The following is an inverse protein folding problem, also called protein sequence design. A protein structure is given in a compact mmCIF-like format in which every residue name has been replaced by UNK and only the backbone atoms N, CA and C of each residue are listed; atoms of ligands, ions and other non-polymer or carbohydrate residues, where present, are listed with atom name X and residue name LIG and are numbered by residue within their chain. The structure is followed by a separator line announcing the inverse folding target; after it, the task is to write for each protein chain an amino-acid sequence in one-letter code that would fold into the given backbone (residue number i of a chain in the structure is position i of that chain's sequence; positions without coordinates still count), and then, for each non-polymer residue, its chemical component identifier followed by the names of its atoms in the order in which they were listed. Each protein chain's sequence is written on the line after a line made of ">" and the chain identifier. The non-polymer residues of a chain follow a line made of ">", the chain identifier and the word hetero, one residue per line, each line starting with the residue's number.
data_IF_743547069440
#
_entry.id   IF_743547069440
#
_cell.length_a   1.000
_cell.length_b   1.000
_cell.length_c   1.000
_cell.angle_alpha   90.00
_cell.angle_beta   90.00
_cell.angle_gamma   90.00
#
_symmetry.space_group_name_H-M   'P 1'
#
loop_
_entity.id
_entity.type
_entity.pdbx_description
1 polymer ?
#
# COMPACT_ATOMS: atom_id res chain seq x y z
N UNK A 1 -6.78 -32.82 19.20
CA UNK A 1 -6.39 -31.42 19.17
C UNK A 1 -6.08 -30.16 20.30
N UNK A 2 -5.32 -29.24 19.99
CA UNK A 2 -5.57 -28.74 21.51
C UNK A 2 -6.30 -27.62 21.36
N UNK A 3 -6.99 -26.93 22.17
CA UNK A 3 -7.60 -26.54 22.66
C UNK A 3 -7.24 -24.67 23.07
N UNK A 4 -7.75 -23.66 23.10
CA UNK A 4 -7.33 -22.38 23.34
C UNK A 4 -6.63 -22.14 24.07
N UNK A 5 -6.85 -22.64 25.66
CA UNK A 5 -5.75 -22.75 27.20
C UNK A 5 -4.69 -24.04 26.68
N UNK A 6 -4.99 -24.67 26.55
CA UNK A 6 -3.87 -25.76 26.34
C UNK A 6 -2.93 -25.62 24.97
N UNK A 7 -2.99 -24.58 23.96
CA UNK A 7 -2.24 -23.89 23.11
C UNK A 7 -1.28 -22.91 23.77
N UNK A 8 -2.27 -21.93 24.03
CA UNK A 8 -1.42 -20.65 25.00
C UNK A 8 -0.60 -20.88 25.87
N UNK A 9 -0.79 -22.11 27.17
CA UNK A 9 -0.29 -22.76 27.87
C UNK A 9 1.18 -23.69 27.70
N UNK A 10 0.56 -24.35 26.15
CA UNK A 10 2.16 -24.97 25.78
C UNK A 10 3.15 -24.32 24.71
N UNK A 11 2.20 -23.38 24.52
CA UNK A 11 3.58 -22.29 23.68
C UNK A 11 4.04 -21.53 24.78
N UNK A 12 3.55 -21.16 26.29
CA UNK A 12 4.27 -20.75 26.67
C UNK A 12 5.43 -20.99 27.44
N UNK A 13 5.28 -22.35 27.40
CA UNK A 13 6.22 -23.55 28.17
C UNK A 13 7.31 -23.62 27.11
N UNK A 14 6.77 -24.22 25.42
CA UNK A 14 7.71 -24.44 24.47
C UNK A 14 8.51 -22.94 23.88
N UNK A 15 8.21 -22.50 23.87
CA UNK A 15 8.80 -20.69 23.08
C UNK A 15 9.35 -20.03 24.10
N UNK A 16 8.44 -19.62 25.01
CA UNK A 16 8.92 -18.97 26.19
C UNK A 16 9.76 -18.95 27.32
N UNK A 17 9.73 -20.68 27.40
CA UNK A 17 10.76 -21.06 28.12
C UNK A 17 10.04 -21.37 29.40
N UNK A 18 8.75 -20.84 29.78
CA UNK A 18 7.85 -20.97 30.85
C UNK A 18 8.27 -22.24 31.95
N UNK A 19 8.81 -22.63 33.04
CA UNK A 19 9.11 -23.28 33.92
C UNK A 19 8.46 -24.04 35.18
N UNK A 20 7.52 -22.57 35.32
CA UNK A 20 6.72 -22.52 36.61
C UNK A 20 5.41 -22.21 36.42
N UNK A 21 4.29 -22.75 36.87
CA UNK A 21 2.96 -22.74 36.76
C UNK A 21 2.64 -20.58 37.06
N UNK A 22 3.41 -19.97 37.48
CA UNK A 22 3.51 -18.67 37.68
C UNK A 22 3.71 -17.87 36.55
N UNK A 23 4.70 -18.35 35.20
CA UNK A 23 5.36 -18.20 34.79
C UNK A 23 4.92 -18.78 33.48
N UNK A 24 3.86 -19.49 33.76
CA UNK A 24 3.16 -19.82 32.41
C UNK A 24 1.83 -19.34 32.54
N UNK A 25 1.37 -18.77 33.20
CA UNK A 25 0.13 -17.97 33.87
C UNK A 25 1.04 -16.91 33.11
N UNK A 26 2.06 -15.93 33.31
CA UNK A 26 2.25 -14.86 33.09
C UNK A 26 2.59 -14.93 31.54
N UNK A 27 3.28 -15.37 30.85
CA UNK A 27 3.27 -16.00 29.88
C UNK A 27 1.86 -16.40 28.73
N UNK A 28 1.38 -16.59 29.23
CA UNK A 28 -0.12 -17.52 28.66
C UNK A 28 -1.35 -16.66 28.64
N UNK A 29 -1.03 -15.38 29.31
CA UNK A 29 -2.47 -14.25 29.53
C UNK A 29 -3.10 -14.96 30.33
N UNK A 30 -3.32 -16.83 30.73
CA UNK A 30 -4.01 -17.28 31.61
C UNK A 30 -4.10 -16.94 32.71
N UNK A 31 -5.25 -17.15 33.96
CA UNK A 31 -4.97 -16.99 35.20
C UNK A 31 -4.10 -18.17 35.87
N UNK A 32 -4.10 -18.37 36.94
CA UNK A 32 -3.26 -18.89 38.36
C UNK A 32 -3.76 -20.09 37.84
N UNK A 33 -4.95 -20.41 38.34
CA UNK A 33 -6.06 -20.94 37.87
C UNK A 33 -6.04 -22.26 37.19
N UNK A 34 -6.79 -21.32 35.98
CA UNK A 34 -7.17 -22.01 34.59
C UNK A 34 -5.28 -22.83 34.27
N UNK A 35 -3.82 -22.00 34.71
CA UNK A 35 -2.74 -22.24 33.61
C UNK A 35 -2.45 -23.34 34.97
N UNK A 36 -2.74 -23.95 36.17
CA UNK A 36 -2.74 -25.04 36.75
C UNK A 36 -3.70 -26.36 36.39
N UNK A 37 -4.84 -25.98 35.81
CA UNK A 37 -5.94 -26.94 35.34
C UNK A 37 -4.82 -27.25 33.98
N UNK A 38 -4.66 -26.36 33.28
CA UNK A 38 -4.36 -26.34 31.73
C UNK A 38 -3.46 -27.56 31.88
N UNK A 39 -2.18 -26.91 32.90
CA UNK A 39 -0.36 -27.98 33.22
C UNK A 39 -0.67 -28.93 33.35
N UNK A 40 -2.10 -29.60 34.17
CA UNK A 40 -2.57 -31.16 34.64
C UNK A 40 -2.63 -31.67 32.96
N UNK A 41 -3.33 -31.03 32.64
CA UNK A 41 -4.00 -31.90 30.95
C UNK A 41 -2.72 -32.15 30.20
N UNK A 42 -1.86 -30.96 29.88
CA UNK A 42 -0.54 -31.14 29.15
C UNK A 42 -0.35 -32.24 29.92
N UNK A 43 0.04 -32.41 30.82
CA UNK A 43 0.57 -33.82 31.51
C UNK A 43 0.02 -35.05 31.20
N UNK A 44 -0.96 -34.72 31.81
CA UNK A 44 -2.43 -36.07 31.21
C UNK A 44 -1.97 -36.39 30.25
N UNK A 45 -1.95 -35.67 28.66
CA UNK A 45 -2.05 -35.91 27.60
C UNK A 45 0.31 -36.20 27.23
N UNK A 46 0.74 -35.99 28.01
CA UNK A 46 2.51 -36.44 27.97
C UNK A 46 2.78 -35.49 27.15
N UNK A 47 2.16 -34.15 27.24
CA UNK A 47 3.15 -33.06 26.21
C UNK A 47 3.85 -32.66 27.29
N UNK A 48 4.20 -32.30 27.99
CA UNK A 48 4.75 -31.93 29.21
C UNK A 48 5.30 -32.79 30.53
N UNK A 49 6.92 -33.06 30.99
CA UNK A 49 6.85 -33.99 31.60
C UNK A 49 6.94 -33.03 33.43
N UNK A 50 7.35 -33.29 34.27
CA UNK A 50 6.93 -33.38 35.85
C UNK A 50 7.81 -31.79 35.88
N UNK A 51 8.71 -31.75 34.98
CA UNK A 51 9.74 -30.41 35.11
C UNK A 51 9.07 -29.29 34.38
N UNK A 52 7.85 -29.50 33.93
CA UNK A 52 7.62 -28.87 32.40
C UNK A 52 8.60 -28.44 31.35
N UNK A 53 8.92 -29.49 31.08
CA UNK A 53 9.89 -29.59 29.77
C UNK A 53 9.02 -30.22 28.98
N UNK A 54 8.91 -29.87 27.35
CA UNK A 54 8.53 -29.71 26.17
C UNK A 54 8.76 -31.53 25.91
N UNK A 55 7.96 -32.60 26.03
CA UNK A 55 8.54 -33.50 24.79
C UNK A 55 8.40 -33.84 23.58
N UNK A 56 8.49 -34.67 22.82
CA UNK A 56 8.81 -34.98 21.26
C UNK A 56 7.19 -34.58 20.93
N UNK A 57 5.79 -34.95 21.83
CA UNK A 57 4.54 -35.20 21.58
C UNK A 57 4.23 -33.52 21.08
N UNK A 58 4.88 -32.66 22.30
CA UNK A 58 4.41 -31.41 22.25
C UNK A 58 4.70 -30.65 20.89
N UNK A 59 6.05 -30.96 19.70
CA UNK A 59 6.12 -30.50 18.64
C UNK A 59 5.22 -30.80 18.02
N UNK A 60 4.75 -32.09 17.91
CA UNK A 60 3.65 -32.95 16.77
C UNK A 60 2.07 -32.41 17.34
N UNK A 61 1.82 -31.68 18.61
CA UNK A 61 0.52 -31.23 18.77
C UNK A 61 0.09 -29.53 18.45
N UNK A 62 1.83 -28.87 18.40
CA UNK A 62 2.17 -27.52 18.11
C UNK A 62 2.30 -27.52 16.03
N UNK A 63 2.45 -28.19 15.82
CA UNK A 63 2.75 -28.43 14.41
C UNK A 63 1.46 -27.90 13.46
N UNK A 64 0.32 -28.40 13.79
CA UNK A 64 -0.80 -27.56 13.09
C UNK A 64 -1.11 -25.94 13.24
N UNK A 65 -0.50 -25.64 14.03
CA UNK A 65 -0.67 -24.17 14.11
C UNK A 65 0.60 -23.20 14.34
N UNK A 66 1.54 -24.02 13.58
CA UNK A 66 2.78 -23.74 12.95
C UNK A 66 2.88 -22.57 11.51
N UNK A 67 3.01 -21.13 11.55
CA UNK A 67 2.67 -20.78 10.87
C UNK A 67 3.65 -20.72 9.45
N UNK A 68 3.03 -21.16 8.38
CA UNK A 68 3.54 -21.91 6.75
C UNK A 68 4.70 -20.61 6.01
N UNK A 69 3.98 -19.38 6.38
CA UNK A 69 4.86 -18.55 5.33
C UNK A 69 4.01 -17.39 5.36
N UNK A 70 4.59 -16.27 4.69
CA UNK A 70 4.26 -14.72 5.29
C UNK A 70 3.77 -14.10 3.50
N UNK A 71 2.80 -13.25 3.62
CA UNK A 71 2.73 -12.52 2.14
C UNK A 71 2.63 -11.13 2.64
N UNK A 72 4.04 -10.24 2.17
CA UNK A 72 4.07 -8.81 1.46
C UNK A 72 3.13 -8.53 0.65
N UNK A 73 2.07 -7.75 0.68
CA UNK A 73 1.24 -6.67 -0.23
C UNK A 73 1.54 -5.42 -0.51
N UNK A 74 2.86 -5.69 -2.11
CA UNK A 74 3.21 -4.22 -2.14
C UNK A 74 3.23 -4.04 -3.32
N UNK A 75 1.80 -4.23 -3.80
CA UNK A 75 1.59 -3.67 -5.56
C UNK A 75 0.85 -2.34 -5.52
N UNK A 76 0.05 -1.46 -4.90
CA UNK A 76 -0.84 -0.59 -4.67
C UNK A 76 0.09 0.68 -4.86
N UNK A 77 -0.25 1.88 -5.79
CA UNK A 77 -0.25 2.62 -6.48
C UNK A 77 0.31 3.78 -5.37
N UNK A 78 0.29 3.75 -4.01
CA UNK A 78 0.57 4.64 -3.14
C UNK A 78 -0.04 6.37 -3.26
N UNK A 79 -1.03 6.68 -4.25
CA UNK A 79 -1.50 7.99 -4.60
C UNK A 79 -1.20 8.72 -3.94
N UNK A 80 -1.59 8.28 -2.37
CA UNK A 80 -1.72 9.37 -1.75
C UNK A 80 -0.08 10.27 -0.44
N UNK A 81 1.08 9.61 -1.34
CA UNK A 81 2.21 9.36 -0.94
C UNK A 81 2.50 10.65 -2.28
N UNK A 82 1.66 11.03 -3.01
CA UNK A 82 2.68 11.73 -3.63
C UNK A 82 3.37 13.61 -3.32
N UNK A 83 4.55 13.75 -3.99
CA UNK A 83 4.76 13.50 -5.13
C UNK A 83 5.82 12.14 -4.95
N UNK A 84 6.48 11.87 -3.26
CA UNK A 84 7.23 10.59 -3.12
C UNK A 84 6.82 9.27 -3.68
N UNK A 85 5.71 8.88 -4.06
CA UNK A 85 5.25 7.87 -4.41
C UNK A 85 4.98 7.95 -6.18
N UNK A 86 5.70 8.85 -6.73
CA UNK A 86 6.05 8.93 -8.05
C UNK A 86 7.30 8.80 -8.77
N UNK A 87 8.22 8.80 -7.29
CA UNK A 87 9.36 8.16 -7.36
C UNK A 87 9.92 6.22 -6.99
N UNK A 88 9.22 6.45 -5.57
CA UNK A 88 9.52 5.28 -4.69
C UNK A 88 8.19 4.58 -4.62
N UNK A 89 7.60 3.05 -4.71
CA UNK A 89 6.57 3.08 -3.93
C UNK A 89 7.01 2.65 -2.52
N UNK A 90 5.57 3.10 -1.43
CA UNK A 90 5.87 3.24 -0.16
C UNK A 90 6.72 2.06 0.95
N UNK A 91 6.50 0.73 0.51
CA UNK A 91 7.27 0.07 0.75
C UNK A 91 8.97 -0.24 1.18
N UNK A 92 9.44 0.50 0.13
CA UNK A 92 10.81 0.80 0.01
C UNK A 92 10.93 2.00 0.63
N UNK A 93 10.30 2.98 1.19
CA UNK A 93 10.74 4.10 1.39
C UNK A 93 11.83 3.73 3.20
N UNK A 94 12.32 4.65 3.56
CA UNK A 94 13.61 4.82 4.28
C UNK A 94 12.69 5.43 5.33
N UNK A 95 12.20 4.97 6.42
CA UNK A 95 11.73 6.06 7.46
C UNK A 95 12.45 5.14 8.74
N UNK A 96 12.69 6.09 9.82
CA UNK A 96 13.65 6.32 11.10
C UNK A 96 15.29 5.66 10.59
N UNK A 97 15.37 5.80 9.45
CA UNK A 97 16.81 5.04 8.79
C UNK A 97 17.01 3.42 8.09
N UNK A 98 15.31 2.80 8.17
CA UNK A 98 15.23 1.29 8.10
C UNK A 98 14.27 1.67 6.63
N UNK A 99 14.44 0.64 5.85
CA UNK A 99 13.52 0.58 4.88
C UNK A 99 12.14 0.17 5.35
N UNK A 100 11.11 -0.25 5.15
CA UNK A 100 9.65 -0.47 5.38
C UNK A 100 9.57 -2.28 5.42
N UNK A 101 9.93 -1.75 4.62
CA UNK A 101 9.86 -4.10 3.88
C UNK A 101 10.93 -4.74 4.27
N UNK A 102 11.80 -4.30 4.56
CA UNK A 102 13.34 -4.70 4.79
C UNK A 102 13.31 -4.90 6.00
N UNK A 103 12.14 -4.08 7.17
CA UNK A 103 12.43 -4.08 8.89
C UNK A 103 10.94 -5.25 8.95
N UNK A 104 10.02 -5.20 7.84
CA UNK A 104 9.20 -6.63 8.24
C UNK A 104 9.51 -7.85 7.96
N UNK A 105 10.56 -7.75 7.18
CA UNK A 105 11.35 -9.41 6.05
C UNK A 105 12.11 -9.31 7.34
N UNK A 106 12.95 -8.72 8.45
CA UNK A 106 13.72 -9.28 9.23
C UNK A 106 12.96 -9.94 10.27
N UNK A 107 11.85 -9.24 10.90
CA UNK A 107 11.22 -9.07 11.86
C UNK A 107 10.06 -10.36 11.88
N UNK A 108 10.03 -10.83 10.47
CA UNK A 108 9.65 -12.41 10.35
C UNK A 108 10.47 -13.67 10.38
N UNK A 109 11.64 -13.12 10.09
CA UNK A 109 12.70 -13.92 10.18
C UNK A 109 13.39 -14.49 11.38
N UNK A 110 13.26 -13.42 12.40
CA UNK A 110 13.35 -13.37 13.63
C UNK A 110 12.36 -14.28 14.30
N UNK A 111 11.24 -14.02 14.30
CA UNK A 111 10.34 -15.19 14.42
C UNK A 111 10.49 -16.40 14.44
N UNK A 112 11.17 -16.60 13.00
CA UNK A 112 11.34 -18.26 12.39
C UNK A 112 10.20 -18.08 11.12
N UNK A 113 10.22 -17.29 10.55
CA UNK A 113 8.81 -17.46 9.66
C UNK A 113 10.02 -17.04 7.82
N UNK A 114 10.94 -17.98 7.25
CA UNK A 114 11.58 -17.84 6.27
C UNK A 114 10.81 -18.05 5.13
N UNK A 115 9.63 -18.68 4.61
CA UNK A 115 9.29 -18.43 3.73
C UNK A 115 8.50 -17.06 3.27
N UNK A 116 8.79 -16.52 2.25
CA UNK A 116 8.17 -15.08 2.68
C UNK A 116 7.82 -15.08 1.17
N UNK A 117 6.86 -14.43 0.62
CA UNK A 117 6.40 -13.88 -0.85
C UNK A 117 6.06 -12.17 -0.74
N UNK A 118 6.67 -11.76 -1.39
CA UNK A 118 6.15 -10.14 -1.71
C UNK A 118 5.34 -9.98 -2.67
N UNK A 119 4.62 -9.41 -3.17
CA UNK A 119 3.40 -9.28 -4.63
C UNK A 119 3.24 -7.71 -4.49
N UNK A 120 4.14 -7.73 -5.80
CA UNK A 120 4.62 -6.31 -5.91
C UNK A 120 3.75 -6.44 -7.42
N UNK A 121 3.61 -4.59 -7.82
CA UNK A 121 2.63 -4.48 -8.91
C UNK A 121 3.53 -2.82 -9.70
N UNK A 122 2.71 -1.57 -8.96
CA UNK A 122 3.60 -0.48 -9.10
C UNK A 122 4.57 -0.12 -8.91
N UNK A 123 5.69 0.11 -9.84
CA UNK A 123 7.44 0.28 -9.63
C UNK A 123 7.57 -1.21 -9.27
N UNK A 124 7.50 -2.27 -9.85
CA UNK A 124 7.63 -3.34 -9.13
C UNK A 124 9.54 -3.71 -9.19
N UNK A 125 10.22 -3.03 -10.12
CA UNK A 125 11.91 -3.30 -10.64
C UNK A 125 12.33 -2.40 -9.31
N UNK A 126 11.70 -1.56 -7.97
CA UNK A 126 12.03 -1.58 -7.43
C UNK A 126 12.22 -2.68 -5.62
N UNK A 127 11.79 -3.16 -6.06
CA UNK A 127 11.60 -4.84 -5.19
C UNK A 127 12.40 -5.84 -5.46
N UNK A 128 12.88 -5.41 -6.44
CA UNK A 128 13.47 -6.89 -7.07
C UNK A 128 14.92 -7.32 -6.52
N UNK A 129 15.46 -6.29 -5.97
CA UNK A 129 16.69 -6.86 -5.23
C UNK A 129 16.19 -7.49 -3.90
N UNK A 130 15.18 -7.26 -3.35
CA UNK A 130 14.81 -8.12 -2.38
C UNK A 130 15.12 -9.53 -2.06
N UNK A 131 15.27 -9.87 -3.42
CA UNK A 131 15.27 -11.51 -4.12
C UNK A 131 16.65 -11.84 -3.51
N UNK A 132 18.04 -10.97 -4.48
CA UNK A 132 18.93 -11.26 -3.67
C UNK A 132 19.45 -10.74 -2.41
N UNK A 133 19.11 -10.00 -1.86
CA UNK A 133 19.22 -9.55 -0.28
C UNK A 133 18.79 -10.92 0.90
N UNK A 134 17.51 -10.58 0.62
CA UNK A 134 16.77 -11.41 1.33
C UNK A 134 16.10 -12.85 0.89
N UNK A 135 16.41 -13.20 0.10
CA UNK A 135 15.59 -14.78 -0.50
C UNK A 135 14.78 -14.87 -0.86
N UNK A 136 13.62 -13.97 -0.50
CA UNK A 136 12.12 -13.98 -0.47
C UNK A 136 11.91 -14.40 -2.25
N UNK A 137 10.42 -14.71 -2.23
CA UNK A 137 10.10 -14.67 -3.79
C UNK A 137 8.86 -13.13 -3.88
N UNK A 138 9.32 -13.17 -5.52
CA UNK A 138 8.52 -11.71 -6.11
C UNK A 138 7.56 -12.77 -6.82
N UNK A 139 6.34 -12.14 -6.39
CA UNK A 139 5.04 -12.21 -7.94
C UNK A 139 5.06 -10.84 -8.15
N UNK A 140 4.55 -10.92 -9.70
CA UNK A 140 4.09 -9.79 -9.67
C UNK A 140 2.29 -9.85 -9.98
N UNK A 141 1.81 -9.15 -9.14
CA UNK A 141 0.37 -8.75 -9.64
C UNK A 141 0.15 -7.44 -11.07
N UNK A 142 -0.19 -8.18 -12.24
CA UNK A 142 -0.45 -7.83 -13.59
C UNK A 142 -1.65 -7.04 -13.06
N UNK A 143 -2.84 -7.16 -12.72
CA UNK A 143 -4.12 -6.56 -12.41
C UNK A 143 -3.95 -5.10 -11.19
N UNK A 144 -2.57 -4.89 -11.06
CA UNK A 144 -2.66 -3.89 -9.74
C UNK A 144 -3.18 -2.40 -10.13
N UNK A 145 -3.16 -2.10 -11.55
CA UNK A 145 -3.83 -0.68 -11.80
C UNK A 145 -5.10 -0.97 -12.31
N UNK A 146 -6.10 -2.16 -12.42
CA UNK A 146 -7.34 -2.48 -12.75
C UNK A 146 -8.29 -2.92 -11.84
N UNK A 147 -7.62 -3.67 -10.76
CA UNK A 147 -8.91 -4.33 -9.80
C UNK A 147 -7.89 -3.53 -7.90
N UNK A 148 -8.37 -3.98 -6.89
CA UNK A 148 -8.03 -3.37 -6.04
C UNK A 148 -6.82 -4.61 -5.01
N UNK A 149 -6.82 -4.48 -4.04
CA UNK A 149 -6.08 -6.00 -3.09
C UNK A 149 -6.38 -7.36 -3.02
N UNK A 150 -7.91 -7.47 -3.37
CA UNK A 150 -8.33 -8.86 -4.05
C UNK A 150 -7.72 -9.47 -5.00
N UNK A 151 -7.08 -8.77 -5.90
CA UNK A 151 -6.02 -9.13 -7.20
C UNK A 151 -4.53 -9.87 -6.62
N UNK A 152 -4.30 -8.77 -5.42
CA UNK A 152 -3.00 -9.55 -4.56
C UNK A 152 -2.92 -10.95 -4.33
N UNK A 153 -4.47 -10.85 -3.41
CA UNK A 153 -4.30 -12.25 -2.56
C UNK A 153 -4.54 -13.13 -3.63
N UNK A 154 -5.38 -12.80 -4.75
CA UNK A 154 -5.16 -13.79 -5.87
C UNK A 154 -4.06 -14.61 -6.21
N UNK A 155 -3.55 -13.66 -6.67
CA UNK A 155 -1.65 -13.99 -7.27
C UNK A 155 -1.20 -14.80 -6.18
N UNK A 156 -1.12 -15.03 -4.99
CA UNK A 156 -0.73 -16.11 -4.09
C UNK A 156 -2.11 -16.90 -3.49
N UNK A 157 -3.21 -16.96 -4.25
CA UNK A 157 -4.04 -18.07 -2.84
C UNK A 157 -3.52 -19.24 -2.53
N UNK A 158 -2.75 -19.78 -4.10
CA UNK A 158 -2.05 -21.55 -4.29
C UNK A 158 -1.40 -21.60 -2.98
N UNK A 159 -0.37 -20.43 -2.10
CA UNK A 159 0.30 -20.48 -1.28
C UNK A 159 -0.44 -20.70 0.13
N UNK A 160 -1.64 -19.88 0.29
CA UNK A 160 -2.26 -19.84 1.61
C UNK A 160 -2.21 -20.89 2.12
N UNK A 161 -1.84 -20.84 3.68
CA UNK A 161 -1.76 -21.48 4.89
C UNK A 161 -2.03 -21.18 6.01
N UNK A 162 -1.40 -21.52 7.24
CA UNK A 162 -0.75 -20.37 8.38
C UNK A 162 -0.23 -19.66 7.56
N UNK A 163 -0.76 -18.31 7.50
CA UNK A 163 -0.11 -17.19 6.78
C UNK A 163 -0.35 -15.85 7.44
N UNK A 164 0.87 -15.26 7.76
CA UNK A 164 0.77 -14.11 7.81
C UNK A 164 0.74 -13.07 6.50
N UNK A 165 -0.61 -12.12 6.58
CA UNK A 165 -0.70 -11.15 5.59
C UNK A 165 -0.39 -9.74 5.71
N UNK A 166 0.88 -8.91 5.42
CA UNK A 166 1.33 -8.13 5.67
C UNK A 166 0.79 -6.79 5.09
N UNK A 167 0.66 -5.45 5.06
CA UNK A 167 1.15 -4.61 4.47
C UNK A 167 2.28 -3.71 4.41
N UNK A 168 2.96 -3.37 3.22
CA UNK A 168 4.10 -3.34 2.94
C UNK A 168 4.23 -1.67 3.36
N UNK A 169 3.41 -1.24 3.98
CA UNK A 169 3.33 0.49 4.36
C UNK A 169 3.36 0.23 6.51
N UNK A 170 3.43 -0.89 6.58
CA UNK A 170 3.35 -0.83 8.32
C UNK A 170 4.94 -0.86 8.70
N UNK A 171 5.04 -0.05 9.85
CA UNK A 171 5.89 0.10 10.86
C UNK A 171 5.88 -0.74 12.10
N UNK A 172 6.58 -2.24 12.34
CA UNK A 172 6.10 -2.68 13.41
C UNK A 172 7.66 -2.07 15.00
N UNK A 173 7.11 -1.20 15.88
CA UNK A 173 8.04 -0.87 16.76
C UNK A 173 8.84 -2.04 17.45
N UNK A 174 8.05 -3.11 17.98
CA UNK A 174 8.15 -4.23 18.16
C UNK A 174 7.75 -5.47 17.30
N UNK A 175 8.62 -6.41 17.25
CA UNK A 175 8.15 -7.63 16.15
C UNK A 175 6.78 -8.06 17.04
N UNK A 176 5.58 -8.56 16.04
CA UNK A 176 4.49 -8.54 16.60
C UNK A 176 4.51 -10.19 15.52
N UNK A 177 5.49 -10.85 15.19
CA UNK A 177 5.30 -11.93 14.54
C UNK A 177 5.53 -12.83 15.85
N UNK A 178 4.81 -14.27 15.67
CA UNK A 178 4.79 -15.67 16.63
C UNK A 178 5.01 -16.67 15.49
N UNK A 179 5.91 -17.74 15.91
CA UNK A 179 5.81 -18.85 15.06
C UNK A 179 5.03 -20.20 14.95
N UNK A 180 3.83 -19.49 15.68
CA UNK A 180 2.65 -20.27 16.19
C UNK A 180 1.51 -19.74 16.56
N UNK A 181 0.19 -19.70 15.88
CA UNK A 181 -0.46 -18.91 16.20
C UNK A 181 -1.91 -19.66 16.08
N UNK A 182 -2.64 -19.81 17.26
CA UNK A 182 -4.07 -20.64 17.49
C UNK A 182 -5.13 -20.77 16.20
N UNK A 183 -5.17 -19.24 15.90
CA UNK A 183 -6.73 -19.18 15.14
C UNK A 183 -6.54 -18.18 13.92
N UNK A 184 -7.11 -18.10 12.98
CA UNK A 184 -7.51 -16.65 12.42
C UNK A 184 -7.31 -15.43 13.68
N UNK A 185 -6.80 -14.25 13.02
CA UNK A 185 -6.87 -12.75 13.57
C UNK A 185 -6.65 -11.95 12.85
N UNK A 186 -7.49 -10.55 12.58
CA UNK A 186 -7.16 -9.28 12.62
C UNK A 186 -6.28 -8.54 13.84
N UNK A 187 -5.43 -7.73 13.35
CA UNK A 187 -4.54 -6.93 14.57
C UNK A 187 -5.79 -5.88 14.42
N UNK A 188 -5.87 -5.29 15.94
CA UNK A 188 -5.99 -3.87 15.98
C UNK A 188 -5.73 -2.84 16.99
N UNK A 189 -5.58 -1.93 16.82
CA UNK A 189 -5.21 -0.27 17.80
C UNK A 189 -6.64 -0.17 18.11
N UNK A 190 -6.56 0.53 19.94
CA UNK A 190 -7.53 1.31 20.10
C UNK A 190 -7.97 2.75 20.00
N UNK A 191 -8.18 3.27 19.08
CA UNK A 191 -8.59 4.42 18.80
C UNK A 191 -9.65 5.54 19.83
N UNK A 192 -8.72 5.99 20.08
CA UNK A 192 -9.65 7.67 21.44
C UNK A 192 -10.28 8.46 20.45
N UNK A 193 -11.15 8.55 21.04
CA UNK A 193 -12.24 10.13 20.30
C UNK A 193 -12.91 9.51 19.04
N UNK A 194 -13.28 10.36 17.95
CA UNK A 194 -13.89 10.15 16.59
C UNK A 194 -12.69 9.28 16.01
N UNK A 195 -12.96 8.88 15.33
CA UNK A 195 -12.54 7.96 13.86
C UNK A 195 -12.83 7.87 12.75
N UNK A 196 -12.51 7.82 11.25
CA UNK A 196 -12.80 7.40 9.77
C UNK A 196 -12.61 5.97 9.51
N UNK A 197 -11.63 5.41 10.64
CA UNK A 197 -11.03 4.25 10.39
C UNK A 197 -12.50 3.23 10.45
N UNK A 198 -11.50 1.89 9.77
CA UNK A 198 -12.63 0.72 9.87
C UNK A 198 -12.42 0.22 10.93
N UNK A 199 -13.88 0.22 11.76
CA UNK A 199 -13.80 -0.35 13.50
C UNK A 199 -14.51 -1.50 13.39
N UNK A 200 -13.79 -2.53 14.10
CA UNK A 200 -14.11 -4.23 14.62
C UNK A 200 -15.42 -3.53 15.29
N UNK A 201 -16.38 -4.80 15.75
CA UNK A 201 -17.35 -4.85 16.25
C UNK A 201 -17.20 -6.33 16.85
N UNK A 202 -16.97 -6.66 17.89
CA UNK A 202 -16.68 -8.45 18.72
C UNK A 202 -17.63 -8.31 19.49
N UNK A 203 -17.74 -9.58 19.53
CA UNK A 203 -18.65 -10.42 20.60
C UNK A 203 -17.70 -12.25 21.44
N UNK A 204 -18.17 -12.09 22.57
CA UNK A 204 -17.91 -12.85 23.67
C UNK A 204 -16.26 -12.10 24.03
N UNK A 205 -15.92 -13.56 24.82
CA UNK A 205 -14.31 -12.81 25.95
C UNK A 205 -13.38 -12.99 24.76
N UNK A 206 -13.68 -13.86 23.31
CA UNK A 206 -12.50 -14.67 22.69
C UNK A 206 -12.20 -13.42 21.52
N UNK A 207 -13.10 -12.06 21.34
CA UNK A 207 -13.27 -11.02 21.08
C UNK A 207 -13.53 -11.47 19.58
N UNK A 208 -14.22 -12.65 18.86
CA UNK A 208 -14.49 -12.64 18.10
C UNK A 208 -15.35 -11.54 17.34
N UNK A 209 -14.79 -11.45 15.66
CA UNK A 209 -14.82 -9.93 15.11
C UNK A 209 -16.75 -10.69 14.15
N UNK A 210 -17.79 -9.52 14.72
CA UNK A 210 -18.72 -10.22 14.27
C UNK A 210 -19.54 -8.91 13.33
N UNK A 211 -18.44 -8.06 13.22
CA UNK A 211 -18.95 -6.63 12.11
C UNK A 211 -17.94 -5.82 11.89
N UNK A 212 -18.04 -5.29 10.65
CA UNK A 212 -16.75 -4.27 10.48
C UNK A 212 -17.75 -2.84 10.47
N UNK A 213 -17.58 -1.58 10.79
CA UNK A 213 -17.92 -0.51 10.62
C UNK A 213 -17.17 0.43 10.33
N UNK A 214 -17.02 1.53 9.15
CA UNK A 214 -16.29 2.67 8.68
C UNK A 214 -16.88 3.84 10.02
N UNK A 215 -15.86 4.39 10.41
CA UNK A 215 -16.27 4.94 11.31
C UNK A 215 -16.35 4.46 12.43
N UNK A 216 -16.41 5.45 13.89
CA UNK A 216 -16.72 4.87 14.76
C UNK A 216 -15.99 6.32 15.87
N UNK A 217 -16.39 5.61 17.04
CA UNK A 217 -15.54 6.82 18.38
C UNK A 217 -15.35 5.46 19.69
N UNK A 218 -14.10 6.13 20.19
CA UNK A 218 -13.64 5.01 21.10
C UNK A 218 -13.59 3.55 20.53
N UNK A 219 -13.18 3.23 19.82
CA UNK A 219 -13.43 1.85 18.99
C UNK A 219 -12.01 1.54 18.78
N UNK A 220 -11.99 0.17 18.35
CA UNK A 220 -10.95 -0.48 17.77
C UNK A 220 -10.56 -0.69 16.33
N UNK A 221 -9.36 0.02 15.82
CA UNK A 221 -9.57 0.45 14.43
C UNK A 221 -8.86 -0.94 13.95
N UNK A 222 -9.16 -1.62 12.75
CA UNK A 222 -8.36 -2.52 11.76
C UNK A 222 -6.85 -1.85 11.10
N UNK A 223 -6.07 -2.66 11.72
CA UNK A 223 -4.20 -2.07 11.78
C UNK A 223 -3.16 -3.15 11.44
N UNK A 224 -2.80 -2.87 10.42
CA UNK A 224 -1.71 -3.91 9.79
C UNK A 224 -1.60 -4.92 9.63
N UNK A 225 -1.45 -6.13 10.14
CA UNK A 225 -1.30 -7.48 9.46
C UNK A 225 -2.67 -7.69 10.03
N UNK A 226 -2.64 -9.19 8.90
CA UNK A 226 -3.53 -10.31 9.66
C UNK A 226 -2.69 -11.51 9.84
N UNK A 227 -3.52 -12.94 10.54
CA UNK A 227 -2.65 -13.80 10.44
C UNK A 227 -4.30 -14.80 10.14
N UNK A 228 -4.02 -15.72 9.08
CA UNK A 228 -5.14 -16.79 8.51
C UNK A 228 -4.26 -17.68 8.58
N UNK A 229 -5.57 -18.68 9.41
CA UNK A 229 -5.33 -20.13 9.63
C UNK A 229 -5.33 -20.64 7.93
N UNK A 230 -5.53 -22.20 8.07
CA UNK A 230 -5.44 -22.68 6.90
C UNK A 230 -7.10 -23.01 6.71
N UNK A 231 -7.69 -23.38 7.86
CA UNK A 231 -9.00 -23.33 7.63
C UNK A 231 -10.05 -21.67 6.80
N UNK A 232 -9.25 -20.59 7.35
CA UNK A 232 -10.06 -19.25 7.12
C UNK A 232 -9.00 -19.25 5.81
N UNK A 233 -7.91 -19.51 5.30
CA UNK A 233 -7.50 -19.69 4.00
C UNK A 233 -8.34 -20.39 2.94
N UNK A 234 -8.50 -21.07 3.11
CA UNK A 234 -9.17 -22.46 2.17
C UNK A 234 -10.66 -21.53 2.12
N UNK A 235 -11.16 -21.65 3.09
CA UNK A 235 -12.61 -20.78 2.99
C UNK A 235 -12.48 -19.12 2.14
N UNK A 236 -11.63 -18.33 2.53
CA UNK A 236 -11.70 -17.33 2.02
C UNK A 236 -11.26 -17.45 -0.11
N UNK A 237 -10.45 -18.16 0.17
CA UNK A 237 -10.18 -18.65 -1.68
C UNK A 237 -11.26 -19.35 -2.69
N UNK A 238 -12.30 -20.05 -1.72
CA UNK A 238 -13.30 -20.36 -2.63
C UNK A 238 -14.49 -19.35 -2.32
N UNK A 239 -14.57 -18.42 -1.55
CA UNK A 239 -15.26 -17.31 -1.67
C UNK A 239 -14.63 -16.70 -2.76
N UNK A 240 -13.56 -16.17 -3.12
CA UNK A 240 -12.52 -15.06 -3.92
C UNK A 240 -12.62 -15.71 -5.24
N UNK A 241 -12.90 -17.14 -5.57
CA UNK A 241 -13.09 -17.96 -7.01
C UNK A 241 -14.11 -17.29 -7.44
N UNK A 242 -15.36 -17.62 -6.48
CA UNK A 242 -16.60 -17.62 -7.14
C UNK A 242 -16.76 -15.88 -7.50
N UNK A 243 -16.07 -14.95 -6.72
CA UNK A 243 -16.78 -13.60 -7.13
C UNK A 243 -15.73 -13.14 -8.17
N UNK A 244 -14.45 -13.59 -8.51
CA UNK A 244 -13.21 -12.97 -8.84
C UNK A 244 -13.73 -12.24 -10.32
N UNK A 245 -14.31 -12.92 -11.13
CA UNK A 245 -14.93 -13.16 -12.04
C UNK A 245 -15.50 -11.75 -12.50
N UNK A 246 -16.99 -11.04 -11.44
CA UNK A 246 -17.85 -10.59 -11.54
C UNK A 246 -16.97 -9.19 -11.73
N UNK A 247 -17.50 -8.29 -12.21
CA UNK A 247 -16.70 -6.99 -12.53
C UNK A 247 -16.92 -5.69 -11.51
N UNK A 248 -18.22 -6.60 -10.32
CA UNK A 248 -18.09 -5.77 -9.32
C UNK A 248 -17.32 -5.96 -7.86
N UNK A 249 -16.54 -6.94 -8.17
CA UNK A 249 -15.53 -7.21 -7.57
C UNK A 249 -14.24 -6.58 -7.71
N UNK A 250 -14.15 -6.02 -8.42
CA UNK A 250 -12.76 -5.24 -8.80
C UNK A 250 -12.20 -4.50 -7.95
N UNK A 251 -13.49 -3.61 -7.78
CA UNK A 251 -12.50 -2.21 -6.96
C UNK A 251 -12.62 -2.69 -5.49
N UNK A 252 -13.17 -3.87 -5.62
CA UNK A 252 -13.30 -3.90 -3.50
C UNK A 252 -11.98 -4.19 -2.95
N UNK A 253 -11.89 -4.05 -1.97
CA UNK A 253 -10.93 -4.98 -1.14
C UNK A 253 -11.25 -6.02 -0.18
N UNK A 254 -10.22 -6.67 -0.42
CA UNK A 254 -9.95 -8.38 0.09
C UNK A 254 -11.04 -8.21 1.60
N UNK A 255 -10.81 -6.94 2.55
CA UNK A 255 -11.68 -6.93 3.64
C UNK A 255 -12.81 -6.64 3.70
N UNK A 256 -13.18 -6.02 2.26
CA UNK A 256 -14.93 -5.77 2.10
C UNK A 256 -15.44 -7.00 1.89
N UNK A 257 -14.60 -8.30 0.74
CA UNK A 257 -15.09 -9.21 0.94
C UNK A 257 -14.88 -10.14 2.03
N UNK A 258 -14.25 -10.05 3.03
CA UNK A 258 -14.42 -10.85 4.80
C UNK A 258 -15.22 -9.90 5.05
N UNK A 259 -15.77 -9.01 5.11
CA UNK A 259 -16.77 -8.57 5.87
C UNK A 259 -18.20 -8.75 5.49
N UNK A 260 -18.07 -8.86 4.19
CA UNK A 260 -19.57 -9.74 3.61
C UNK A 260 -19.90 -11.23 3.83
N UNK A 261 -18.69 -11.81 4.15
CA UNK A 261 -18.47 -13.21 4.68
C UNK A 261 -18.26 -13.55 6.15
N UNK A 262 -18.34 -12.82 6.61
CA UNK A 262 -17.74 -12.87 8.42
C UNK A 262 -18.55 -13.80 9.07
N UNK A 263 -19.43 -14.44 8.95
CA UNK A 263 -20.32 -15.62 9.59
C UNK A 263 -19.58 -16.79 9.10
N UNK A 264 -19.14 -16.57 7.44
CA UNK A 264 -18.29 -18.00 7.22
C UNK A 264 -16.66 -17.72 7.00
N UNK A 265 -16.46 -17.03 7.50
CA UNK A 265 -14.65 -16.53 8.19
C UNK A 265 -14.65 -15.89 9.27
N UNK A 266 -14.58 -17.13 10.50
CA UNK A 266 -14.58 -16.45 11.54
C UNK A 266 -13.00 -16.18 11.67
N UNK A 267 -13.09 -15.02 12.36
CA UNK A 267 -11.97 -14.73 12.78
C UNK A 267 -11.81 -13.88 14.02
N UNK A 268 -11.00 -13.61 15.08
CA UNK A 268 -10.61 -13.01 16.63
C UNK A 268 -9.51 -11.70 15.91
N UNK A 269 -10.32 -10.67 16.60
CA UNK A 269 -9.23 -9.41 17.35
C UNK A 269 -8.26 -10.17 17.62
N UNK A 270 -6.58 -9.30 17.53
CA UNK A 270 -5.73 -9.36 18.24
C UNK A 270 -5.20 -8.02 18.73
N UNK A 271 -5.52 -7.55 20.03
CA UNK A 271 -5.24 -5.88 20.51
C UNK A 271 -3.75 -5.64 20.15
N UNK A 272 -3.18 -4.32 20.12
CA UNK A 272 -1.55 -4.30 20.30
C UNK A 272 -1.66 -2.94 21.10
N UNK A 273 -1.24 -2.59 22.03
CA UNK A 273 -1.04 -1.25 22.23
C UNK A 273 -0.65 -0.28 21.38
N UNK A 274 -1.04 1.27 21.92
CA UNK A 274 -0.85 2.30 21.06
C UNK A 274 0.55 2.21 20.98
N UNK A 275 1.04 2.70 19.46
CA UNK A 275 2.32 3.21 18.80
C UNK A 275 3.30 1.36 18.56
N UNK A 276 2.46 0.16 19.18
CA UNK A 276 2.97 -0.79 18.50
C UNK A 276 3.09 -0.93 16.60
N UNK A 277 2.21 -0.53 16.09
CA UNK A 277 1.94 -0.37 15.18
C UNK A 277 1.38 1.02 14.48
N UNK A 278 2.35 0.99 13.55
CA UNK A 278 2.00 2.29 12.06
C UNK A 278 1.75 1.73 11.41
N UNK A 279 0.53 2.20 10.67
CA UNK A 279 0.20 2.07 9.25
C UNK A 279 0.33 3.82 8.38
N UNK A 280 1.27 3.93 7.23
CA UNK A 280 1.55 5.34 6.99
C UNK A 280 0.68 5.47 5.37
N UNK A 281 -0.77 5.80 5.80
CA UNK A 281 -1.77 6.22 5.14
C UNK A 281 -1.23 7.06 3.88
N UNK A 282 -0.95 8.40 4.03
CA UNK A 282 -0.59 9.62 3.62
C UNK A 282 1.06 9.77 4.38
N UNK A 283 1.67 11.01 3.61
CA UNK A 283 2.69 11.49 3.97
C UNK A 283 2.96 12.66 5.15
N UNK A 284 1.95 12.87 5.44
CA UNK A 284 1.26 13.36 6.46
C UNK A 284 1.19 12.70 7.79
N UNK A 285 1.23 11.45 7.94
CA UNK A 285 1.31 9.99 9.18
C UNK A 285 2.90 9.73 9.17
N UNK A 286 3.05 9.96 7.95
CA UNK A 286 4.67 9.63 7.81
C UNK A 286 5.65 10.62 8.64
N UNK A 287 5.15 11.89 8.31
CA UNK A 287 5.84 13.35 8.74
C UNK A 287 5.80 13.29 10.60
N UNK A 288 4.69 12.68 10.69
CA UNK A 288 4.04 12.83 12.29
C UNK A 288 4.82 11.73 13.28
N UNK A 289 5.08 10.59 12.59
CA UNK A 289 5.67 9.67 12.69
C UNK A 289 7.46 9.81 13.38
N UNK A 290 7.89 10.29 11.71
CA UNK A 290 9.26 10.97 11.63
C UNK A 290 9.36 12.44 11.46
N UNK A 291 9.39 13.28 12.25
CA UNK A 291 9.48 14.49 11.52
C UNK A 291 10.18 15.02 10.41
N UNK A 292 11.55 14.56 10.31
CA UNK A 292 12.94 14.93 9.45
C UNK A 292 12.53 14.04 7.88
N UNK A 293 11.86 12.47 8.13
CA UNK A 293 11.51 12.21 6.81
C UNK A 293 11.70 13.13 5.69
N UNK A 294 10.75 14.54 5.57
CA UNK A 294 10.43 14.87 4.59
C UNK A 294 12.76 15.39 3.56
N UNK A 295 12.98 15.82 5.07
CA UNK A 295 14.74 16.63 4.83
C UNK A 295 14.98 15.41 3.83
N UNK A 296 15.12 14.17 4.56
CA UNK A 296 15.85 12.93 4.44
C UNK A 296 15.55 12.15 3.73
N UNK A 297 14.75 12.14 2.65
CA UNK A 297 13.75 11.33 1.80
C UNK A 297 14.68 11.74 0.22
N UNK A 298 15.29 11.03 -0.28
CA UNK A 298 15.87 11.09 -1.45
C UNK A 298 14.52 10.88 -2.16
N UNK A 299 14.67 12.39 -3.13
CA UNK A 299 13.02 12.81 -3.89
C UNK A 299 14.17 13.66 -4.91
N UNK A 300 14.02 13.61 -6.13
CA UNK A 300 14.57 14.47 -6.80
C UNK A 300 13.36 15.61 -7.54
N UNK A 301 12.03 15.36 -7.21
CA UNK A 301 10.67 15.50 -7.17
C UNK A 301 10.82 17.01 -6.33
N UNK A 302 11.55 16.64 -4.82
CA UNK A 302 11.64 17.57 -4.57
C UNK A 302 12.61 18.16 -4.36
N UNK A 303 13.68 17.74 -4.81
CA UNK A 303 15.41 18.78 -5.15
C UNK A 303 15.01 19.88 -6.60
N UNK A 304 14.18 19.22 -7.58
CA UNK A 304 13.80 20.21 -8.73
C UNK A 304 12.83 21.56 -7.90
N UNK A 305 11.73 21.02 -6.82
CA UNK A 305 10.59 22.19 -6.58
C UNK A 305 11.73 23.24 -5.57
N UNK A 306 12.75 22.69 -5.34
CA UNK A 306 13.40 23.69 -4.25
C UNK A 306 14.55 24.39 -5.15
N UNK A 307 15.01 23.94 -5.97
CA UNK A 307 16.10 24.47 -6.84
C UNK A 307 15.51 25.66 -7.67
N UNK A 308 14.23 25.37 -7.90
CA UNK A 308 13.16 26.06 -8.85
C UNK A 308 12.91 27.29 -8.57
N UNK A 309 12.30 26.82 -6.80
CA UNK A 309 11.50 27.97 -6.22
C UNK A 309 12.63 28.65 -5.46
N UNK A 310 13.99 28.36 -4.83
CA UNK A 310 14.43 28.63 -3.72
C UNK A 310 14.05 28.59 -2.75
N UNK A 311 13.59 27.39 -2.31
CA UNK A 311 12.90 27.04 -0.60
C UNK A 311 13.71 25.84 0.00
N UNK A 312 13.29 26.21 0.97
CA UNK A 312 13.77 24.35 1.51
C UNK A 312 12.67 23.28 1.35
N UNK A 313 12.92 22.19 1.59
CA UNK A 313 11.25 20.79 1.77
C UNK A 313 10.51 21.56 2.58
N UNK A 314 10.84 21.83 3.82
CA UNK A 314 9.66 22.68 4.89
C UNK A 314 9.04 23.67 4.51
N UNK A 315 9.60 24.60 3.29
CA UNK A 315 8.14 25.17 2.91
C UNK A 315 7.32 24.78 1.91
N UNK A 316 7.21 23.78 1.47
CA UNK A 316 6.47 22.76 0.48
C UNK A 316 5.24 22.45 1.04
N UNK A 317 4.04 22.67 0.99
CA UNK A 317 3.05 22.49 1.84
C UNK A 317 1.84 22.37 0.80
N UNK A 318 0.56 21.34 2.14
CA UNK A 318 -0.87 21.44 0.84
C UNK A 318 -0.82 20.67 -0.52
N UNK A 319 0.47 19.55 -0.60
CA UNK A 319 0.56 18.70 -1.67
C UNK A 319 -1.13 17.95 -2.07
N UNK A 320 -1.27 18.33 -2.99
CA UNK A 320 -2.09 17.56 -3.08
C UNK A 320 -2.62 17.05 -4.59
N UNK A 321 -2.78 15.45 -5.07
CA UNK A 321 -2.42 14.92 -6.17
C UNK A 321 -3.45 15.68 -7.07
N UNK A 322 -3.42 16.02 -8.25
CA UNK A 322 -4.22 16.76 -9.34
C UNK A 322 -4.56 15.22 -9.82
N UNK A 323 -5.72 15.39 -10.92
CA UNK A 323 -6.54 14.47 -11.59
C UNK A 323 -5.65 13.60 -12.57
N UNK A 324 -5.07 12.30 -12.61
CA UNK A 324 -3.88 11.76 -13.28
C UNK A 324 -4.67 11.61 -15.21
N UNK A 325 -3.76 12.19 -15.57
CA UNK A 325 -3.66 11.92 -16.98
C UNK A 325 -3.41 10.64 -17.54
N UNK A 326 -3.45 10.48 -18.93
CA UNK A 326 -3.32 9.22 -19.38
C UNK A 326 -1.84 9.39 -19.80
N UNK A 327 -0.70 10.47 -19.69
CA UNK A 327 0.69 10.28 -19.81
C UNK A 327 1.47 10.77 -18.63
N UNK A 328 0.99 11.59 -17.79
CA UNK A 328 1.84 12.05 -16.67
C UNK A 328 1.11 11.93 -15.34
N UNK A 329 1.85 12.15 -14.60
CA UNK A 329 1.38 12.17 -13.03
C UNK A 329 1.45 13.96 -12.30
N UNK A 330 0.61 14.78 -11.88
CA UNK A 330 1.09 16.20 -11.41
C UNK A 330 -0.06 16.36 -10.16
N UNK A 331 0.81 16.99 -9.16
CA UNK A 331 0.38 17.11 -7.81
C UNK A 331 0.20 19.12 -8.15
N UNK A 332 -0.36 19.55 -6.93
CA UNK A 332 -0.21 20.99 -6.51
C UNK A 332 -0.12 21.30 -5.24
N UNK A 333 0.77 22.45 -5.00
CA UNK A 333 1.45 23.04 -3.88
C UNK A 333 1.50 24.25 -3.64
N UNK A 334 2.25 24.45 -2.33
CA UNK A 334 1.97 26.26 -1.88
C UNK A 334 3.31 25.73 -1.19
N UNK A 335 4.09 26.93 -2.13
CA UNK A 335 5.47 27.86 -1.19
C UNK A 335 5.41 29.30 -1.58
N UNK A 336 5.79 29.95 -0.03
CA UNK A 336 5.46 31.29 0.64
C UNK A 336 4.01 31.91 -0.06
N UNK A 337 2.81 30.95 0.23
CA UNK A 337 1.87 31.33 0.23
C UNK A 337 1.06 31.51 -1.49
N UNK A 338 2.03 31.14 -2.37
CA UNK A 338 1.39 30.79 -3.78
C UNK A 338 1.57 29.60 -4.18
N UNK A 339 0.14 28.91 -4.56
CA UNK A 339 0.16 27.65 -5.16
C UNK A 339 0.98 27.24 -6.47
N UNK A 340 1.36 26.28 -6.40
CA UNK A 340 2.09 25.79 -8.01
C UNK A 340 1.40 24.38 -8.34
N UNK A 341 1.83 23.96 -9.16
CA UNK A 341 1.63 22.74 -10.52
C UNK A 341 3.20 22.32 -11.00
N UNK A 342 3.34 20.90 -10.19
CA UNK A 342 4.44 19.80 -10.60
C UNK A 342 3.63 19.17 -11.77
N UNK A 343 4.18 18.87 -12.88
CA UNK A 343 3.78 17.38 -13.76
C UNK A 343 5.31 16.71 -13.59
N UNK A 344 5.21 15.03 -13.62
CA UNK A 344 5.94 14.35 -13.38
C UNK A 344 5.90 13.57 -14.71
N UNK A 345 6.50 13.36 -15.70
CA UNK A 345 6.27 12.07 -16.35
C UNK A 345 5.80 10.84 -16.35
N UNK A 346 4.78 10.57 -16.63
CA UNK A 346 4.67 8.74 -16.87
C UNK A 346 5.11 8.15 -17.38
N UNK A 347 5.47 6.84 -16.92
CA UNK A 347 6.74 5.80 -17.95
C UNK A 347 6.24 5.47 -19.25
N UNK A 348 7.31 5.54 -20.12
CA UNK A 348 6.87 5.25 -21.49
C UNK A 348 6.15 6.81 -22.34
N UNK A 349 5.95 7.54 -21.57
CA UNK A 349 5.35 9.25 -22.32
C UNK A 349 6.87 9.38 -23.39
N UNK A 350 7.89 9.18 -23.24
CA UNK A 350 8.72 9.85 -24.31
C UNK A 350 8.35 9.37 -25.33
N UNK A 351 8.40 8.23 -25.75
CA UNK A 351 8.10 7.68 -27.08
C UNK A 351 7.27 8.46 -27.81
N UNK A 352 5.90 9.17 -27.19
CA UNK A 352 5.01 9.73 -27.83
C UNK A 352 5.00 11.26 -28.00
N UNK A 353 5.80 11.80 -26.74
CA UNK A 353 6.26 13.10 -26.30
C UNK A 353 7.34 13.79 -26.76
N UNK A 354 7.63 14.63 -27.96
CA UNK A 354 8.45 15.15 -28.02
C UNK A 354 8.90 16.92 -27.15
N UNK A 355 9.61 16.38 -26.32
CA UNK A 355 9.91 17.64 -25.03
C UNK A 355 10.18 18.80 -26.00
N UNK A 356 11.26 18.68 -26.70
CA UNK A 356 12.03 20.23 -27.25
C UNK A 356 10.62 20.50 -27.48
N UNK A 357 10.01 20.20 -28.44
CA UNK A 357 8.91 20.70 -29.19
C UNK A 357 7.68 21.15 -28.58
N UNK A 358 7.66 20.60 -26.99
CA UNK A 358 6.59 21.33 -26.18
C UNK A 358 7.07 22.18 -25.47
N UNK A 359 8.85 22.59 -24.79
CA UNK A 359 9.40 23.25 -24.60
C UNK A 359 9.48 24.73 -25.14
N UNK A 360 9.16 24.58 -26.38
CA UNK A 360 9.15 25.90 -27.57
C UNK A 360 8.01 26.27 -27.09
N UNK A 361 6.79 25.23 -27.36
CA UNK A 361 5.29 25.76 -27.53
C UNK A 361 4.84 26.58 -26.60
N UNK A 362 5.69 26.15 -25.24
CA UNK A 362 4.99 26.76 -24.10
C UNK A 362 5.89 28.35 -24.13
N UNK A 363 7.11 28.25 -24.17
CA UNK A 363 7.89 29.42 -24.16
C UNK A 363 7.34 30.53 -25.06
N UNK A 364 6.71 30.28 -26.32
CA UNK A 364 6.11 31.05 -27.37
C UNK A 364 4.65 31.35 -26.77
N UNK A 365 3.86 30.19 -26.16
CA UNK A 365 3.02 31.05 -25.11
C UNK A 365 2.86 31.94 -24.32
N UNK A 366 4.20 31.89 -23.59
CA UNK A 366 4.73 32.67 -22.18
C UNK A 366 5.18 34.38 -23.04
N UNK A 367 6.01 34.10 -23.82
CA UNK A 367 6.28 35.88 -24.63
C UNK A 367 5.07 36.02 -25.34
N UNK A 368 4.46 35.57 -25.96
CA UNK A 368 2.98 36.34 -26.27
C UNK A 368 2.16 36.07 -25.38
N UNK A 369 2.02 36.52 -24.02
CA UNK A 369 0.95 36.37 -22.70
C UNK A 369 0.39 35.45 -22.77
N UNK A 370 -0.13 34.41 -23.39
CA UNK A 370 -0.99 33.68 -24.19
C UNK A 370 -0.94 32.60 -22.59
N UNK A 371 -0.26 31.64 -22.53
CA UNK A 371 -0.03 31.41 -20.91
C UNK A 371 1.14 32.30 -19.87
N UNK A 372 0.95 32.61 -18.67
CA UNK A 372 1.93 33.13 -18.18
C UNK A 372 2.22 32.38 -16.84
N UNK A 373 1.87 30.90 -16.92
CA UNK A 373 1.87 29.87 -16.00
C UNK A 373 3.28 29.27 -15.97
N UNK A 374 3.68 29.43 -17.25
CA UNK A 374 4.77 28.51 -17.11
C UNK A 374 6.50 28.71 -16.34
N UNK A 375 6.65 28.15 -15.85
CA UNK A 375 7.97 28.54 -15.26
C UNK A 375 9.47 27.75 -15.76
N UNK A 376 8.97 26.19 -15.72
CA UNK A 376 10.53 25.34 -16.56
C UNK A 376 9.84 24.05 -16.89
N UNK A 377 10.36 23.76 -17.65
CA UNK A 377 10.22 22.24 -18.18
C UNK A 377 11.34 21.78 -18.60
N UNK A 378 11.81 20.60 -18.41
CA UNK A 378 12.97 19.77 -18.41
C UNK A 378 12.70 18.72 -19.77
N UNK A 379 13.53 19.69 -20.65
CA UNK A 379 13.94 18.73 -21.89
C UNK A 379 14.37 17.66 -22.00
N UNK A 380 15.05 16.63 -21.04
CA UNK A 380 15.50 15.41 -21.05
C UNK A 380 14.66 14.75 -20.18
N UNK A 381 14.37 14.80 -19.36
CA UNK A 381 13.69 14.56 -17.90
C UNK A 381 11.82 14.38 -17.85
N UNK A 382 11.73 15.88 -18.49
CA UNK A 382 10.27 15.59 -18.93
C UNK A 382 9.09 16.22 -17.88
N UNK A 383 10.18 16.85 -16.78
CA UNK A 383 9.13 17.16 -15.97
C UNK A 383 8.91 18.93 -15.64
N UNK A 384 7.66 18.85 -15.62
CA UNK A 384 7.34 21.07 -15.77
C UNK A 384 6.83 21.08 -14.38
N UNK A 385 7.35 22.61 -14.32
CA UNK A 385 6.91 23.42 -13.00
C UNK A 385 5.90 24.59 -13.68
N UNK A 386 4.76 24.75 -13.34
CA UNK A 386 4.12 26.13 -13.22
C UNK A 386 3.45 26.70 -12.46
N UNK A 387 3.06 27.95 -12.68
CA UNK A 387 1.76 28.72 -11.47
C UNK A 387 0.70 27.81 -11.71
N UNK A 388 0.06 27.74 -10.17
CA UNK A 388 -0.87 26.83 -10.56
C UNK A 388 -2.34 27.97 -10.73
N UNK A 389 -3.08 27.75 -12.05
CA UNK A 389 -4.35 28.49 -12.04
C UNK A 389 -5.39 27.64 -11.78
N UNK A 390 -6.20 28.58 -10.71
CA UNK A 390 -7.24 28.82 -10.48
C UNK A 390 -8.17 28.74 -11.82
N UNK A 391 -8.84 27.98 -12.36
CA UNK A 391 -9.80 27.85 -12.68
C UNK A 391 -11.35 28.64 -12.16
N UNK A 392 -11.69 29.52 -12.91
CA UNK A 392 -12.82 29.99 -12.50
C UNK A 392 -14.51 29.33 -12.59
N UNK A 393 -14.18 28.97 -13.79
CA UNK A 393 -15.26 28.67 -14.72
C UNK A 393 -14.85 27.97 -16.00
N UNK A 394 -15.21 26.10 -16.22
CA UNK A 394 -14.99 25.49 -17.26
C UNK A 394 -15.64 26.17 -18.62
N UNK A 395 -14.45 25.76 -19.44
CA UNK A 395 -14.50 26.46 -20.70
C UNK A 395 -16.30 26.14 -21.51
N UNK A 396 -17.21 26.89 -22.14
CA UNK A 396 -18.37 26.39 -22.34
C UNK A 396 -18.39 26.84 -23.78
N UNK A 397 -18.34 26.23 -24.96
CA UNK A 397 -18.56 26.28 -26.00
C UNK A 397 -19.68 26.97 -26.51
N UNK A 398 -20.54 26.89 -25.62
CA UNK A 398 -22.14 27.78 -25.94
C UNK A 398 -22.07 29.01 -25.64
N UNK A 399 -21.07 29.71 -24.75
CA UNK A 399 -20.91 30.99 -24.77
C UNK A 399 -19.88 31.66 -25.19
N UNK A 400 -20.63 32.85 -25.66
CA UNK A 400 -19.66 33.30 -26.96
C UNK A 400 -18.56 34.50 -26.32
N UNK A 401 -18.66 34.92 -24.97
CA UNK A 401 -17.24 35.02 -24.38
C UNK A 401 -16.61 34.56 -24.68
N UNK A 402 -16.32 33.17 -23.75
CA UNK A 402 -15.52 32.36 -23.96
C UNK A 402 -14.96 31.52 -24.88
N UNK A 403 -16.16 31.28 -26.33
CA UNK A 403 -15.31 31.03 -27.26
C UNK A 403 -14.31 32.87 -28.57
N UNK A 404 -14.87 33.92 -28.18
CA UNK A 404 -14.36 34.57 -28.80
C UNK A 404 -13.16 34.90 -27.53
N UNK A 405 -12.93 35.16 -26.60
CA UNK A 405 -11.58 34.51 -25.70
C UNK A 405 -10.34 33.86 -26.33
N UNK A 406 -11.08 32.57 -26.65
CA UNK A 406 -10.39 31.44 -27.08
C UNK A 406 -9.84 31.63 -28.62
N UNK A 407 -11.02 32.31 -29.61
CA UNK A 407 -10.68 32.78 -30.80
C UNK A 407 -9.57 33.74 -30.88
N UNK A 408 -9.44 34.96 -29.86
CA UNK A 408 -8.66 36.01 -29.41
C UNK A 408 -7.03 35.86 -29.47
N UNK A 409 -7.20 34.07 -28.78
CA UNK A 409 -6.04 33.73 -28.41
C UNK A 409 -5.43 32.96 -29.52
N UNK A 410 -6.27 32.69 -30.35
CA UNK A 410 -5.79 31.38 -31.01
C UNK A 410 -5.26 32.67 -32.74
N UNK A 411 -5.63 33.48 -32.70
CA UNK A 411 -5.35 34.74 -33.65
C UNK A 411 -4.22 35.80 -33.24
N UNK A 412 -3.85 35.72 -31.95
CA UNK A 412 -2.46 35.61 -31.50
C UNK A 412 -1.66 34.91 -31.70
N UNK A 413 -1.55 33.94 -31.50
CA UNK A 413 -0.80 33.00 -31.91
C UNK A 413 -0.57 32.40 -33.31
N UNK A 414 -1.74 32.57 -34.28
CA UNK A 414 -1.37 32.48 -35.51
C UNK A 414 -0.68 33.48 -36.12
N UNK A 415 -1.01 34.89 -36.00
CA UNK A 415 -0.09 36.42 -35.98
C UNK A 415 1.00 36.58 -35.93
N UNK A 416 1.22 35.47 -34.64
CA UNK A 416 2.85 35.60 -34.70
C UNK A 416 4.02 35.13 -35.52
N UNK A 417 3.17 34.29 -36.30
CA UNK A 417 4.18 33.49 -37.50
C UNK A 417 5.15 32.58 -36.90
N UNK A 418 4.79 32.28 -35.43
CA UNK A 418 5.79 31.07 -34.60
C UNK A 418 5.47 29.93 -35.36
N UNK A 419 6.78 29.32 -35.38
CA UNK A 419 7.17 27.49 -35.86
C UNK A 419 7.35 26.70 -34.92
N UNK A 420 6.92 26.04 -34.33
CA UNK A 420 7.41 24.31 -33.56
C UNK A 420 7.71 23.14 -34.47
N UNK A 421 8.96 22.84 -34.40
CA UNK A 421 9.39 21.64 -34.80
C UNK A 421 8.55 20.68 -35.42
N UNK A 422 7.13 20.44 -34.69
CA UNK A 422 6.22 19.33 -34.96
C UNK A 422 4.95 19.67 -35.19
N UNK A 423 4.57 19.39 -36.27
CA UNK A 423 2.98 19.35 -36.98
C UNK A 423 1.87 18.47 -35.54
N UNK A 424 1.10 18.68 -35.91
CA UNK A 424 -0.07 18.21 -35.59
C UNK A 424 -0.50 16.78 -36.81
N UNK A 425 -0.53 15.75 -37.02
CA UNK A 425 -0.82 15.34 -38.03
C UNK A 425 -1.34 13.84 -37.15
N UNK A 426 -2.66 14.14 -36.65
CA UNK A 426 -3.59 12.81 -36.23
C UNK A 426 -3.16 11.52 -36.97
N UNK A 427 -2.92 11.42 -38.10
CA UNK A 427 -2.49 9.70 -38.88
C UNK A 427 -1.29 9.36 -38.29
N UNK A 428 -0.22 10.26 -38.80
CA UNK A 428 0.78 9.86 -38.19
C UNK A 428 1.10 9.27 -36.86
N UNK A 429 0.66 9.87 -35.89
CA UNK A 429 0.32 9.78 -34.82
C UNK A 429 0.10 8.34 -33.86
N UNK A 430 -1.54 8.48 -34.86
CA UNK A 430 -2.23 7.14 -34.72
C UNK A 430 -1.45 5.99 -35.20
N UNK A 431 -0.27 5.70 -36.28
CA UNK A 431 0.57 5.10 -36.79
C UNK A 431 2.11 4.82 -36.03
N UNK A 432 2.17 5.91 -35.00
CA UNK A 432 3.20 5.49 -34.63
C UNK A 432 2.88 4.58 -33.20
N UNK A 433 2.04 4.96 -32.84
CA UNK A 433 1.02 4.56 -31.27
C UNK A 433 0.88 2.48 -31.90
N UNK A 434 0.20 2.27 -33.19
CA UNK A 434 0.23 1.58 -33.54
C UNK A 434 1.45 0.67 -33.91
N UNK A 435 2.77 1.01 -33.82
CA UNK A 435 4.15 0.42 -34.32
C UNK A 435 4.67 0.28 -33.22
N UNK A 436 4.42 1.14 -31.53
CA UNK A 436 4.71 0.73 -30.51
C UNK A 436 4.21 -0.31 -29.96
N UNK A 437 2.89 -1.05 -30.13
CA UNK A 437 1.97 -1.64 -29.52
C UNK A 437 2.71 -2.92 -30.10
N UNK A 438 2.60 -4.11 -29.51
CA UNK A 438 3.37 -5.90 -30.05
C UNK A 438 2.38 -6.36 -30.73
N UNK A 439 2.78 -6.94 -31.75
CA UNK A 439 1.73 -7.73 -32.57
C UNK A 439 0.54 -8.48 -31.99
N UNK A 440 0.57 -9.21 -30.94
CA UNK A 440 -0.21 -9.60 -30.76
C UNK A 440 -1.52 -8.78 -29.49
N UNK A 441 -1.14 -7.29 -29.50
CA UNK A 441 -1.69 -5.93 -28.71
C UNK A 441 -2.60 -5.50 -29.78
N UNK A 442 -1.77 -5.61 -31.46
CA UNK A 442 -2.74 -4.86 -32.07
C UNK A 442 -4.41 -5.15 -32.58
N UNK A 443 -5.34 -4.04 -32.01
CA UNK A 443 -6.26 -4.30 -33.02
C UNK A 443 -6.69 -4.17 -33.79
N UNK A 444 -7.16 -5.06 -34.59
CA UNK A 444 -7.45 -4.97 -35.92
C UNK A 444 -9.16 -4.58 -36.35
N UNK A 445 -8.95 -2.79 -37.13
CA UNK A 445 -9.81 -2.21 -37.34
C UNK A 445 -11.27 -2.92 -38.13
N UNK A 446 -10.48 -4.14 -38.15
CA UNK A 446 -11.83 -4.94 -39.05
C UNK A 446 -12.61 -5.97 -38.34
N UNK A 447 -12.41 -5.30 -36.51
CA UNK A 447 -12.90 -6.02 -35.82
C UNK A 447 -13.96 -5.22 -35.30
N UNK A 448 -14.37 -4.07 -35.29
CA UNK A 448 -15.28 -3.07 -34.61
C UNK A 448 -16.58 -2.65 -35.96
#
# INVERSE_FOLDING_TARGET
>A
MLGSYEFEALYAIYAKGARTQRAVAAASGLSLGTANATIKALRAFGLVDDSLAPTDAALDALAPFKVDNAVIMAAGLSSRFAPISYEKPKGVLRVRGEVLIERQIRQLREAGIDDITVVVGYKKEEFFYLEDLFGVRIVINHEYATRNNNSTIRCVQHLLGNTYICSSDDYFTENPFEPYVFRAYYSATFASGPTEEWCLVTKGKERLISGVEVGGRDSWIMLGHVYWDRAFSQAFGRILDAEYDDPACAPRLWEEIYAAHIDELPMVMHPYEDGVIWEFDSLADLQEFDSDFIDNVDSAIMDHVCRMLGCARSDIHGIVPLKQGLTNLSFAFEVKGRRYAYRHPGVGSDAFIRRSAEVAAESIAYELGLDRSFIFEDVTDGWKLSRFIAAREPFDGRNVAHVDAAMAAARTLHASGAVVERSADPLKDAESYLEALSADRRISFRDF
#
